data_IF_440677497926
#
_entry.id   IF_440677497926
#
_cell.length_a   1.000
_cell.length_b   1.000
_cell.length_c   1.000
_cell.angle_alpha   90.00
_cell.angle_beta   90.00
_cell.angle_gamma   90.00
#
_symmetry.space_group_name_H-M   'P 1'
#
loop_
_entity.id
_entity.type
_entity.pdbx_description
1 polymer ?
#
# COMPACT_ATOMS: atom_id res chain seq x y z
N UNK A 1 -3.70 35.68 15.66
CA UNK A 1 -2.95 35.91 14.58
C UNK A 1 -2.53 34.76 13.98
N UNK A 2 -3.00 34.44 12.45
CA UNK A 2 -2.70 32.53 11.93
C UNK A 2 -1.32 32.14 12.02
N UNK A 3 -1.04 30.80 12.74
CA UNK A 3 0.42 30.28 12.74
C UNK A 3 0.46 29.77 11.29
N UNK A 4 1.75 29.02 11.22
CA UNK A 4 1.84 28.72 9.95
C UNK A 4 1.77 27.20 9.87
N UNK A 5 1.30 26.76 9.39
CA UNK A 5 1.01 25.13 8.56
C UNK A 5 2.00 24.57 9.14
N UNK A 6 2.27 23.00 9.64
CA UNK A 6 3.21 21.86 9.46
C UNK A 6 4.33 22.14 8.45
N UNK A 7 3.50 22.05 7.15
CA UNK A 7 4.19 22.11 5.89
C UNK A 7 5.52 22.87 5.86
N UNK A 8 4.57 24.57 5.65
CA UNK A 8 5.91 25.74 6.05
C UNK A 8 6.50 25.77 7.06
N UNK A 9 6.10 25.13 8.09
CA UNK A 9 7.09 24.77 9.37
C UNK A 9 8.38 24.23 8.77
N UNK A 10 8.13 22.75 8.66
CA UNK A 10 8.99 22.25 8.23
C UNK A 10 9.80 22.52 6.70
N UNK A 11 9.30 23.22 5.89
CA UNK A 11 10.05 23.88 4.68
C UNK A 11 11.13 25.09 5.15
N UNK A 12 11.03 25.79 6.17
CA UNK A 12 11.59 27.03 6.81
C UNK A 12 12.48 26.20 7.97
N UNK A 13 12.42 24.79 8.48
CA UNK A 13 13.66 24.55 9.08
C UNK A 13 14.14 23.79 8.36
N UNK A 14 14.02 23.20 7.01
CA UNK A 14 15.07 22.77 6.03
C UNK A 14 15.71 23.70 5.13
N UNK A 15 14.91 25.50 4.98
CA UNK A 15 16.15 26.00 4.23
C UNK A 15 17.33 26.48 4.77
N UNK A 16 18.52 25.93 5.02
CA UNK A 16 19.51 26.28 5.71
C UNK A 16 20.48 27.31 5.31
N UNK A 17 20.24 27.60 3.70
CA UNK A 17 20.96 28.28 2.59
C UNK A 17 20.69 29.82 2.45
N UNK A 18 19.76 29.48 1.17
CA UNK A 18 19.05 31.00 0.67
C UNK A 18 17.54 30.53 -0.22
N UNK A 19 17.04 31.27 -0.05
CA UNK A 19 15.33 31.29 -0.08
C UNK A 19 14.33 31.00 0.55
N UNK A 20 14.01 31.31 1.90
CA UNK A 20 12.63 31.02 2.67
C UNK A 20 11.94 31.95 2.27
N UNK A 21 10.84 31.78 1.50
CA UNK A 21 9.88 33.03 1.21
C UNK A 21 9.75 33.75 2.20
N UNK A 22 10.28 35.27 1.78
CA UNK A 22 9.87 36.23 2.76
C UNK A 22 8.99 36.93 3.59
N UNK A 23 7.50 36.00 3.10
CA UNK A 23 6.71 36.06 4.20
C UNK A 23 6.83 34.79 5.48
N UNK A 24 7.67 34.13 4.66
CA UNK A 24 7.30 33.11 6.27
C UNK A 24 8.61 33.73 7.48
N UNK A 25 9.84 34.19 7.22
CA UNK A 25 10.52 34.96 7.75
C UNK A 25 10.00 36.53 8.09
N UNK A 26 9.19 37.10 8.19
CA UNK A 26 8.29 38.38 8.40
C UNK A 26 7.56 37.16 9.15
N UNK A 27 6.82 36.39 9.19
CA UNK A 27 5.92 35.78 10.12
C UNK A 27 7.04 35.19 11.47
N UNK A 28 8.14 34.63 10.83
CA UNK A 28 8.73 33.62 12.07
C UNK A 28 9.28 35.36 12.87
N UNK A 29 9.39 36.40 12.44
CA UNK A 29 9.86 37.55 13.04
C UNK A 29 8.55 37.98 13.95
N UNK A 30 7.92 37.85 14.00
CA UNK A 30 6.44 38.24 14.50
C UNK A 30 5.78 37.04 15.73
N UNK A 31 6.06 36.03 15.21
CA UNK A 31 5.13 34.85 15.99
C UNK A 31 6.47 33.71 17.06
N UNK A 32 6.30 33.96 18.10
CA UNK A 32 7.62 33.32 18.98
C UNK A 32 7.36 31.63 19.26
N UNK A 33 5.61 31.58 19.07
CA UNK A 33 5.53 29.73 18.93
C UNK A 33 5.84 29.26 17.60
N UNK A 34 6.03 29.45 16.45
CA UNK A 34 6.09 29.10 15.22
C UNK A 34 7.75 29.27 15.20
N UNK A 35 8.53 30.37 15.45
CA UNK A 35 10.03 30.40 15.91
C UNK A 35 10.97 28.75 17.21
N UNK A 36 10.15 28.79 18.01
CA UNK A 36 9.67 27.79 18.51
C UNK A 36 10.01 26.25 18.26
N UNK A 37 9.19 26.06 17.30
CA UNK A 37 8.93 24.91 16.59
C UNK A 37 10.02 24.44 15.39
N UNK A 38 10.18 25.40 14.85
CA UNK A 38 10.92 25.50 14.16
C UNK A 38 12.35 25.77 14.44
N UNK A 39 13.01 26.46 15.42
CA UNK A 39 14.49 26.48 16.14
C UNK A 39 14.14 24.53 16.68
N UNK A 40 13.12 24.13 17.36
CA UNK A 40 13.49 22.93 17.55
C UNK A 40 13.48 21.73 16.57
N UNK A 41 13.30 22.10 15.68
CA UNK A 41 12.91 21.37 14.19
C UNK A 41 14.53 21.14 13.70
N UNK A 42 14.98 22.15 13.83
CA UNK A 42 16.81 22.54 13.37
C UNK A 42 17.98 21.74 14.57
N UNK A 43 17.35 21.62 15.94
CA UNK A 43 18.03 21.41 16.90
C UNK A 43 18.31 19.85 16.11
N UNK A 44 17.17 18.90 16.32
CA UNK A 44 17.06 17.63 15.91
C UNK A 44 17.83 17.61 14.56
N UNK A 45 17.66 18.27 13.21
CA UNK A 45 18.21 18.02 12.29
C UNK A 45 19.79 18.19 12.49
N UNK A 46 20.22 19.36 13.42
CA UNK A 46 21.68 18.95 13.92
C UNK A 46 22.30 18.22 14.88
N UNK A 47 21.47 17.23 15.41
CA UNK A 47 21.94 16.44 16.23
C UNK A 47 22.08 15.57 15.46
N UNK A 48 21.21 14.92 14.57
CA UNK A 48 21.20 14.14 13.62
C UNK A 48 22.54 14.10 12.51
N UNK A 49 22.77 15.23 11.98
CA UNK A 49 23.35 15.56 11.31
C UNK A 49 25.61 15.32 12.12
N UNK A 50 25.02 15.72 13.52
CA UNK A 50 26.19 15.31 13.86
C UNK A 50 26.32 13.98 14.58
N UNK A 51 25.42 12.99 14.83
CA UNK A 51 25.28 11.77 14.95
C UNK A 51 26.14 11.19 13.38
N UNK A 52 25.56 11.07 12.43
CA UNK A 52 26.10 11.20 10.70
C UNK A 52 27.62 11.23 10.89
N UNK A 53 28.01 12.53 10.88
CA UNK A 53 29.46 12.80 10.86
C UNK A 53 30.16 12.33 12.09
N UNK A 54 29.75 12.01 13.13
CA UNK A 54 30.67 10.96 14.50
C UNK A 54 30.43 9.71 13.55
N UNK A 55 29.77 9.16 13.27
CA UNK A 55 29.71 7.49 12.43
C UNK A 55 31.02 7.68 11.25
N UNK A 56 30.57 8.88 10.59
CA UNK A 56 31.58 8.70 9.31
C UNK A 56 33.03 8.96 9.41
N UNK A 57 33.52 9.43 10.66
CA UNK A 57 34.73 9.76 11.18
C UNK A 57 35.14 8.59 12.75
N UNK A 58 34.26 7.83 12.82
CA UNK A 58 35.01 7.29 14.26
C UNK A 58 35.54 5.56 13.89
N UNK A 59 34.53 4.56 12.60
CA UNK A 59 34.77 3.55 12.51
C UNK A 59 33.50 3.31 13.72
N UNK A 60 32.94 2.08 13.35
CA UNK A 60 32.39 1.35 14.20
C UNK A 60 31.94 1.58 15.82
N UNK A 61 31.12 2.84 16.00
CA UNK A 61 30.61 3.10 16.87
C UNK A 61 29.99 1.86 17.45
N UNK A 62 30.48 2.14 18.80
CA UNK A 62 29.86 0.92 19.91
C UNK A 62 28.64 1.64 20.37
N UNK A 63 27.34 1.43 19.40
CA UNK A 63 26.04 1.83 19.72
C UNK A 63 25.75 1.29 21.44
N UNK A 64 25.52 1.90 22.66
CA UNK A 64 24.87 0.73 23.91
C UNK A 64 24.11 0.15 23.63
N UNK A 65 23.66 -0.94 23.77
CA UNK A 65 22.50 -1.93 23.35
C UNK A 65 21.53 -1.04 24.00
N UNK A 66 19.91 -1.68 23.18
CA UNK A 66 18.99 -1.21 23.07
C UNK A 66 18.22 -1.23 25.07
N UNK A 67 19.01 -2.58 25.44
CA UNK A 67 18.47 -2.58 26.70
C UNK A 67 19.45 -1.84 27.73
N UNK A 68 20.65 -1.24 27.49
CA UNK A 68 21.08 -0.41 28.22
C UNK A 68 20.58 1.05 28.51
N UNK A 69 19.99 1.39 27.44
CA UNK A 69 19.26 2.94 27.36
C UNK A 69 17.79 2.59 27.72
N UNK A 70 17.12 1.19 27.53
CA UNK A 70 15.63 1.65 27.51
C UNK A 70 15.17 1.06 28.80
N UNK A 71 15.83 -0.39 28.73
CA UNK A 71 15.61 -1.03 30.35
C UNK A 71 15.06 -0.07 31.44
N UNK A 72 16.17 0.79 31.81
CA UNK A 72 16.57 1.76 32.90
C UNK A 72 14.88 2.96 33.01
N UNK A 73 14.24 3.00 32.07
CA UNK A 73 13.58 3.93 32.13
C UNK A 73 12.15 3.30 31.98
N UNK A 74 12.00 1.40 31.26
CA UNK A 74 10.70 0.66 31.44
C UNK A 74 10.66 0.27 32.80
N UNK A 75 11.76 0.16 33.82
CA UNK A 75 11.64 -0.59 35.08
C UNK A 75 11.34 0.48 36.19
N UNK A 76 11.03 1.67 35.89
CA UNK A 76 10.56 2.76 36.60
C UNK A 76 8.80 3.54 36.71
N UNK A 77 8.85 3.12 35.30
CA UNK A 77 7.09 3.40 34.45
C UNK A 77 6.08 1.98 34.77
N UNK A 78 5.10 2.78 35.62
CA UNK A 78 3.84 1.40 35.49
C UNK A 78 3.34 1.29 34.00
N UNK A 79 3.52 -0.09 33.70
CA UNK A 79 2.37 -0.32 32.55
C UNK A 79 1.29 -0.36 32.41
N UNK A 80 0.69 0.69 31.84
CA UNK A 80 -0.41 1.07 32.56
C UNK A 80 -1.49 0.22 31.51
N UNK A 81 -2.06 -0.49 31.62
CA UNK A 81 -2.34 -1.69 30.97
C UNK A 81 -3.54 -1.10 29.27
N UNK A 82 -3.06 -0.80 27.80
CA UNK A 82 -3.74 -0.07 27.11
C UNK A 82 -5.20 -0.50 27.25
N UNK A 83 -6.02 0.76 27.52
CA UNK A 83 -7.64 0.60 27.58
C UNK A 83 -7.74 0.07 25.86
N UNK A 84 -8.43 -0.93 25.30
CA UNK A 84 -9.03 -1.40 23.98
C UNK A 84 -10.05 0.20 23.67
N UNK A 85 -9.78 0.58 22.59
CA UNK A 85 -10.62 1.84 22.00
C UNK A 85 -11.87 1.62 21.85
N UNK A 86 -12.66 2.76 21.84
CA UNK A 86 -14.06 2.38 21.53
C UNK A 86 -13.78 2.17 19.55
N UNK A 87 -15.14 1.38 19.57
CA UNK A 87 -14.91 0.95 18.33
C UNK A 87 -14.74 1.94 16.84
N UNK A 88 -15.99 2.98 17.28
CA UNK A 88 -15.84 4.48 16.75
C UNK A 88 -14.81 5.12 16.31
N UNK A 89 -13.58 4.77 17.96
CA UNK A 89 -11.59 5.42 17.92
C UNK A 89 -11.58 5.08 16.97
N UNK A 90 -11.44 3.38 17.12
CA UNK A 90 -10.94 2.64 16.46
C UNK A 90 -10.92 2.61 14.80
N UNK A 91 -12.20 3.04 14.07
CA UNK A 91 -12.28 3.11 13.01
C UNK A 91 -11.88 4.51 12.44
N UNK A 92 -12.22 5.84 12.98
CA UNK A 92 -11.63 7.05 12.91
C UNK A 92 -10.32 6.88 13.01
N UNK A 93 -9.12 6.05 13.82
CA UNK A 93 -7.95 5.63 13.53
C UNK A 93 -7.85 5.11 12.36
N UNK A 94 -8.14 3.99 12.14
CA UNK A 94 -7.96 2.92 10.87
C UNK A 94 -8.08 3.94 9.36
N UNK A 95 -9.12 4.90 9.45
CA UNK A 95 -9.48 5.86 7.86
C UNK A 95 -8.52 6.77 8.02
N UNK A 96 -8.24 7.32 9.40
CA UNK A 96 -6.86 8.48 9.16
C UNK A 96 -5.53 8.00 8.73
N UNK A 97 -5.31 6.46 9.22
CA UNK A 97 -4.16 6.36 8.67
C UNK A 97 -4.46 5.46 6.85
N UNK A 98 -5.16 5.02 6.40
CA UNK A 98 -5.43 5.11 4.83
C UNK A 98 -5.12 6.19 4.69
N UNK A 99 -6.02 7.27 4.70
CA UNK A 99 -5.83 8.82 4.54
C UNK A 99 -4.59 9.22 4.43
N UNK A 100 -3.76 9.12 5.28
CA UNK A 100 -2.23 9.46 5.21
C UNK A 100 -1.40 8.85 4.70
N UNK A 101 -1.69 7.07 4.36
CA UNK A 101 -0.96 6.12 3.52
C UNK A 101 -1.12 6.36 1.71
N UNK A 102 -2.50 7.13 1.82
CA UNK A 102 -2.78 7.74 0.33
C UNK A 102 -1.82 8.82 0.13
N UNK A 103 -1.62 9.82 0.43
CA UNK A 103 -0.84 10.87 0.13
C UNK A 103 0.90 9.84 0.29
N UNK A 104 1.07 9.03 0.49
CA UNK A 104 2.47 8.32 0.46
C UNK A 104 2.29 7.51 -0.90
N UNK A 105 1.35 7.34 -1.77
CA UNK A 105 1.30 6.55 -2.49
C UNK A 105 2.18 7.29 -3.82
N UNK A 106 2.70 6.70 -4.40
CA UNK A 106 3.73 7.33 -5.57
C UNK A 106 2.45 8.11 -6.25
N UNK A 107 2.90 9.40 -6.45
CA UNK A 107 1.67 10.41 -7.36
C UNK A 107 1.43 9.86 -9.00
N UNK A 108 2.37 9.35 -9.08
CA UNK A 108 2.70 8.55 -10.62
C UNK A 108 1.66 7.45 -10.67
N UNK A 109 1.48 6.44 -9.69
CA UNK A 109 0.57 5.82 -9.65
C UNK A 109 -1.35 5.94 -10.40
N UNK A 110 -1.37 7.04 -9.60
CA UNK A 110 -2.77 7.58 -10.09
C UNK A 110 -3.38 7.73 -11.78
N UNK A 111 -2.50 8.37 -12.59
CA UNK A 111 -2.55 8.79 -13.81
C UNK A 111 -2.83 7.24 -14.61
N UNK A 112 -1.83 6.48 -14.04
CA UNK A 112 -1.26 5.54 -14.40
C UNK A 112 -2.48 4.07 -14.60
N UNK A 113 -3.12 4.45 -13.26
CA UNK A 113 -4.24 3.18 -13.02
C UNK A 113 -5.51 3.72 -13.50
N UNK A 114 -5.64 5.13 -13.69
CA UNK A 114 -6.77 6.02 -14.26
C UNK A 114 -6.17 5.34 -15.95
N UNK A 115 -5.21 5.78 -16.51
CA UNK A 115 -5.17 5.58 -17.82
C UNK A 115 -5.49 3.91 -18.42
N UNK A 116 -4.79 3.01 -17.59
CA UNK A 116 -5.02 1.77 -17.87
C UNK A 116 -6.53 1.38 -17.55
N UNK A 117 -7.35 1.71 -16.64
CA UNK A 117 -8.78 1.62 -16.57
C UNK A 117 -9.81 2.12 -17.94
N UNK A 118 -9.10 3.31 -18.26
CA UNK A 118 -9.56 3.97 -19.75
C UNK A 118 -9.33 3.48 -20.86
N UNK A 119 -8.29 2.94 -21.00
CA UNK A 119 -7.34 1.92 -22.31
C UNK A 119 -8.55 0.78 -22.17
N UNK A 120 -8.73 -0.03 -21.26
CA UNK A 120 -9.76 -1.12 -20.84
C UNK A 120 -11.00 -1.44 -21.51
N UNK A 121 -11.27 -0.21 -20.59
CA UNK A 121 -12.82 0.53 -21.08
C UNK A 121 -13.03 0.86 -22.50
N UNK A 122 -12.11 1.81 -22.89
CA UNK A 122 -12.02 2.16 -24.45
C UNK A 122 -12.18 0.30 -25.33
N UNK A 123 -10.82 -0.33 -25.17
CA UNK A 123 -10.59 -1.40 -25.78
C UNK A 123 -12.00 -2.28 -25.78
N UNK A 124 -12.73 -2.31 -24.72
CA UNK A 124 -13.94 -3.14 -24.41
C UNK A 124 -15.37 -2.73 -25.22
N UNK A 125 -15.29 -1.48 -25.02
CA UNK A 125 -16.68 -0.48 -26.07
C UNK A 125 -16.18 -0.66 -27.12
N UNK A 126 -14.79 -0.76 -28.09
CA UNK A 126 -14.87 -0.54 -29.82
C UNK A 126 -14.42 -2.27 -29.58
N UNK A 127 -14.71 -3.62 -28.72
CA UNK A 127 -14.42 -4.32 -29.54
C UNK A 127 -16.33 -5.17 -29.49
N UNK A 128 -16.95 -4.33 -29.00
CA UNK A 128 -18.56 -4.32 -28.71
C UNK A 128 -18.80 -5.78 -28.12
N UNK A 129 -20.38 -5.94 -27.42
CA UNK A 129 -21.22 -6.01 -26.66
C UNK A 129 -20.37 -7.87 -26.07
N UNK A 130 -20.40 -8.57 -26.99
CA UNK A 130 -19.54 -9.86 -26.50
C UNK A 130 -18.08 -9.74 -26.30
N UNK A 131 -17.39 -9.25 -27.12
CA UNK A 131 -16.09 -9.65 -27.12
C UNK A 131 -15.78 -8.52 -26.06
N UNK A 132 -16.24 -7.19 -25.85
CA UNK A 132 -16.29 -6.39 -24.76
C UNK A 132 -16.23 -7.09 -23.28
N UNK A 133 -17.04 -7.67 -23.26
CA UNK A 133 -16.86 -8.95 -21.92
C UNK A 133 -15.90 -9.31 -21.86
N UNK A 134 -15.39 -10.10 -22.57
CA UNK A 134 -14.31 -10.65 -22.36
C UNK A 134 -12.98 -10.21 -22.44
N UNK A 135 -12.86 -8.65 -22.98
CA UNK A 135 -11.62 -7.80 -23.00
C UNK A 135 -12.21 -7.50 -21.26
N UNK A 136 -12.65 -7.18 -21.19
CA UNK A 136 -12.82 -6.39 -19.52
C UNK A 136 -12.18 -6.81 -18.62
N UNK A 137 -12.76 -8.23 -17.88
CA UNK A 137 -12.50 -9.27 -17.31
C UNK A 137 -10.99 -9.59 -17.31
N UNK A 138 -10.13 -9.96 -17.40
CA UNK A 138 -9.10 -10.39 -17.58
C UNK A 138 -8.21 -8.64 -17.87
N UNK A 139 -9.19 -7.75 -18.50
CA UNK A 139 -8.09 -5.96 -18.50
C UNK A 139 -7.99 -5.83 -16.73
N UNK A 140 -9.16 -5.84 -16.16
CA UNK A 140 -9.50 -5.38 -14.46
C UNK A 140 -8.26 -6.13 -13.69
N UNK A 141 -9.02 -7.04 -14.34
CA UNK A 141 -7.87 -8.30 -13.19
C UNK A 141 -6.59 -8.28 -13.36
N UNK A 142 -6.06 -7.89 -14.02
CA UNK A 142 -4.42 -7.23 -14.52
C UNK A 142 -4.08 -5.89 -13.99
N UNK A 143 -4.98 -5.49 -14.19
CA UNK A 143 -4.91 -4.06 -13.61
C UNK A 143 -4.95 -3.64 -11.91
N UNK A 144 -6.01 -4.71 -11.59
CA UNK A 144 -5.89 -4.62 -9.92
C UNK A 144 -5.09 -5.40 -9.31
N UNK A 145 -4.38 -6.23 -9.97
CA UNK A 145 -3.74 -7.35 -9.40
C UNK A 145 -2.25 -6.48 -9.74
N UNK A 146 -2.01 -5.58 -10.58
CA UNK A 146 -0.73 -4.66 -10.82
C UNK A 146 -0.88 -3.46 -9.88
N UNK A 147 -1.82 -3.34 -9.04
CA UNK A 147 -2.03 -2.16 -8.54
C UNK A 147 -1.53 -2.64 -6.48
N UNK A 148 -2.13 -4.54 -6.48
CA UNK A 148 -1.50 -5.05 -5.42
C UNK A 148 0.06 -5.48 -5.44
N UNK A 149 0.77 -5.48 -6.52
CA UNK A 149 1.93 -5.92 -6.80
C UNK A 149 2.77 -4.79 -6.30
N UNK A 150 2.22 -3.21 -7.20
CA UNK A 150 2.96 -2.18 -6.67
C UNK A 150 2.77 -1.63 -5.11
N UNK A 151 1.92 -1.82 -4.21
CA UNK A 151 2.03 -2.18 -3.22
C UNK A 151 2.76 -3.39 -2.47
N UNK A 152 3.23 -3.77 -2.40
CA UNK A 152 4.10 -5.11 -2.36
C UNK A 152 5.47 -4.71 -2.23
N UNK A 153 5.82 -3.83 -3.20
CA UNK A 153 7.09 -3.69 -3.41
C UNK A 153 8.01 -3.25 -2.09
N UNK A 154 8.86 -3.92 -1.52
CA UNK A 154 9.13 -4.01 0.35
C UNK A 154 10.58 -3.47 -0.38
N UNK A 155 11.67 -3.67 -1.33
CA UNK A 155 13.17 -3.05 -1.58
C UNK A 155 13.13 -1.56 -1.80
N UNK A 156 12.39 -0.49 -1.66
CA UNK A 156 13.03 0.73 -1.96
C UNK A 156 12.25 1.50 -0.53
N UNK A 157 11.77 0.92 0.68
CA UNK A 157 11.24 1.80 1.56
C UNK A 157 12.53 2.21 2.60
N UNK A 158 13.45 2.71 2.39
CA UNK A 158 14.30 3.19 3.80
C UNK A 158 13.78 3.64 4.46
N UNK A 159 12.72 3.71 5.07
CA UNK A 159 11.76 4.10 5.96
C UNK A 159 11.26 2.85 6.65
N UNK A 160 11.75 1.37 6.40
CA UNK A 160 11.60 0.44 7.47
C UNK A 160 12.14 0.53 8.86
N UNK A 161 13.44 1.09 8.91
CA UNK A 161 14.22 1.58 9.94
C UNK A 161 13.34 1.77 11.49
N UNK A 162 13.01 3.20 10.66
CA UNK A 162 12.05 4.08 10.92
C UNK A 162 10.73 3.72 11.53
N UNK A 163 9.63 2.93 10.83
CA UNK A 163 8.78 1.79 11.30
C UNK A 163 8.83 1.16 12.37
N UNK A 164 10.04 0.87 12.40
CA UNK A 164 10.34 -0.26 13.38
C UNK A 164 10.39 1.05 14.59
N UNK A 165 10.91 1.92 14.95
CA UNK A 165 10.52 3.07 15.95
C UNK A 165 9.23 3.51 16.19
N UNK A 166 8.55 3.03 15.17
CA UNK A 166 6.91 4.09 15.09
C UNK A 166 6.32 3.03 16.10
N UNK A 167 5.10 3.54 17.22
CA UNK A 167 4.06 2.61 17.52
C UNK A 167 3.53 1.90 16.94
N UNK A 168 3.31 2.34 15.76
CA UNK A 168 2.55 1.16 15.20
C UNK A 168 2.62 0.09 14.06
N UNK A 169 1.79 -1.07 14.48
CA UNK A 169 2.48 -2.17 14.15
C UNK A 169 2.43 -2.20 12.15
N UNK A 170 3.77 -2.51 11.95
CA UNK A 170 3.98 -2.67 10.01
C UNK A 170 2.70 -3.25 9.48
N UNK A 171 2.28 -4.23 9.91
CA UNK A 171 1.12 -5.09 9.24
C UNK A 171 -0.10 -4.26 9.14
N UNK A 172 -0.50 -3.20 10.13
CA UNK A 172 -1.34 -2.26 9.78
C UNK A 172 -1.40 -1.31 8.79
N UNK A 173 0.36 -0.37 9.02
CA UNK A 173 0.63 0.41 7.43
C UNK A 173 0.54 -0.19 6.36
N UNK A 174 0.62 -1.87 6.36
CA UNK A 174 0.59 -2.25 4.55
C UNK A 174 -0.38 -2.78 4.46
N UNK A 175 -1.61 -3.09 5.66
CA UNK A 175 -3.35 -3.24 5.59
C UNK A 175 -3.83 -2.08 5.03
N UNK A 176 -3.52 -1.22 5.63
CA UNK A 176 -4.14 0.24 5.09
C UNK A 176 -3.38 0.58 3.77
N UNK A 177 -2.30 0.87 3.38
CA UNK A 177 -1.91 1.09 1.83
C UNK A 177 -2.56 0.25 1.20
N UNK A 178 -2.87 -1.43 1.38
CA UNK A 178 -3.22 -2.56 0.29
C UNK A 178 -4.72 -2.61 0.17
N UNK A 179 -5.16 -2.05 1.30
CA UNK A 179 -6.89 -1.26 1.50
C UNK A 179 -7.35 -0.60 0.21
N UNK A 180 -6.81 0.68 0.64
CA UNK A 180 -6.59 1.56 -0.40
C UNK A 180 -6.30 1.55 -1.62
N UNK A 181 -5.27 0.84 -1.75
CA UNK A 181 -5.44 0.66 -3.58
C UNK A 181 -6.22 -0.13 -3.99
N UNK A 182 -6.45 -1.12 -3.61
CA UNK A 182 -7.52 -2.26 -4.38
C UNK A 182 -8.91 -1.92 -4.02
N UNK A 183 -9.13 -1.05 -3.11
CA UNK A 183 -10.19 -0.29 -3.20
C UNK A 183 -10.62 0.70 -3.69
N UNK A 184 -9.71 1.34 -4.64
CA UNK A 184 -9.94 2.24 -5.37
C UNK A 184 -9.42 1.86 -6.68
N UNK A 185 -8.97 0.98 -7.23
CA UNK A 185 -9.15 0.05 -8.32
C UNK A 185 -10.19 -0.82 -8.08
N UNK A 186 -10.88 -1.33 -7.36
CA UNK A 186 -12.40 -2.46 -7.34
C UNK A 186 -13.60 -1.09 -7.53
N UNK A 187 -13.33 0.36 -7.16
CA UNK A 187 -14.25 1.25 -7.37
C UNK A 187 -14.32 1.57 -8.79
N UNK A 188 -13.29 2.10 -9.02
CA UNK A 188 -12.37 2.29 -10.78
C UNK A 188 -13.13 0.76 -11.76
N UNK A 189 -13.04 -0.26 -11.47
CA UNK A 189 -13.64 -1.36 -11.95
C UNK A 189 -15.22 -1.79 -11.86
N UNK A 190 -15.62 -1.24 -11.08
CA UNK A 190 -17.33 -1.07 -11.20
C UNK A 190 -18.19 0.38 -11.87
N UNK A 191 -17.23 1.29 -11.74
CA UNK A 191 -17.63 2.80 -12.66
C UNK A 191 -17.76 2.32 -14.38
N UNK A 192 -16.46 1.50 -14.55
CA UNK A 192 -16.16 1.12 -15.55
C UNK A 192 -17.39 -0.22 -16.13
N UNK A 193 -17.42 -0.68 -15.13
CA UNK A 193 -18.19 -2.10 -15.30
C UNK A 193 -19.80 -1.22 -15.82
N UNK A 194 -20.23 -0.26 -14.92
CA UNK A 194 -21.79 0.33 -14.76
C UNK A 194 -21.56 1.66 -16.22
N UNK A 195 -20.62 2.24 -16.34
CA UNK A 195 -20.21 2.63 -18.04
C UNK A 195 -20.36 1.97 -19.01
N UNK A 196 -19.92 0.63 -19.30
CA UNK A 196 -20.03 -0.27 -20.21
C UNK A 196 -21.18 -0.29 -20.48
N UNK A 197 -22.10 -0.85 -19.38
CA UNK A 197 -23.40 -1.27 -19.26
C UNK A 197 -24.00 -0.59 -19.78
N UNK A 198 -24.19 0.72 -19.25
CA UNK A 198 -24.79 1.72 -20.21
C UNK A 198 -24.74 2.03 -21.59
N UNK A 199 -23.83 2.11 -21.89
CA UNK A 199 -23.33 2.44 -23.54
C UNK A 199 -24.00 0.81 -24.03
N UNK A 200 -23.83 -0.31 -23.82
CA UNK A 200 -23.45 -1.61 -25.27
C UNK A 200 -25.19 -2.04 -24.91
N UNK A 201 -25.82 -1.89 -23.27
CA UNK A 201 -27.57 -2.34 -23.33
C UNK A 201 -27.73 -3.42 -23.36
N UNK A 202 -26.52 -4.72 -23.66
CA UNK A 202 -26.78 -6.07 -24.07
C UNK A 202 -25.96 -6.91 -22.69
N UNK A 203 -25.42 -5.97 -22.26
CA UNK A 203 -24.35 -6.61 -20.97
C UNK A 203 -25.05 -6.53 -19.71
N UNK A 204 -25.73 -6.79 -18.59
CA UNK A 204 -26.07 -5.84 -17.67
C UNK A 204 -24.73 -6.04 -16.64
N UNK A 205 -24.75 -4.92 -15.33
CA UNK A 205 -23.02 -4.82 -15.28
C UNK A 205 -23.20 -5.65 -14.26
N UNK A 206 -23.92 -6.41 -13.04
CA UNK A 206 -23.70 -7.29 -12.86
C UNK A 206 -22.98 -8.89 -12.91
N UNK A 207 -23.95 -9.17 -14.09
CA UNK A 207 -22.55 -10.32 -14.93
C UNK A 207 -20.96 -9.62 -15.47
N UNK A 208 -20.49 -8.39 -15.46
CA UNK A 208 -19.53 -7.62 -15.90
C UNK A 208 -18.77 -7.62 -14.54
N UNK A 209 -19.85 -7.39 -13.19
CA UNK A 209 -18.57 -7.26 -12.23
C UNK A 209 -18.43 -8.50 -11.58
N UNK A 210 -19.30 -9.41 -12.10
CA UNK A 210 -19.20 -11.18 -11.39
C UNK A 210 -17.69 -11.57 -12.70
N UNK A 211 -17.33 -11.03 -13.99
CA UNK A 211 -17.08 -11.63 -14.67
C UNK A 211 -15.36 -11.31 -14.16
N UNK A 212 -14.79 -9.94 -13.01
CA UNK A 212 -13.72 -9.90 -12.39
C UNK A 212 -13.46 -9.67 -11.17
N UNK A 213 -14.39 -9.88 -10.56
CA UNK A 213 -14.53 -9.61 -8.84
C UNK A 213 -13.24 -10.77 -8.33
N UNK A 214 -13.73 -11.92 -8.74
CA UNK A 214 -13.38 -13.48 -8.38
C UNK A 214 -11.78 -13.34 -9.21
N UNK A 215 -11.60 -13.41 -10.03
CA UNK A 215 -10.29 -13.65 -10.69
C UNK A 215 -9.59 -12.44 -10.04
N UNK A 216 -9.90 -11.51 -9.91
CA UNK A 216 -9.22 -10.33 -10.00
C UNK A 216 -8.95 -10.21 -8.37
N UNK A 217 -9.69 -10.41 -7.22
CA UNK A 217 -9.00 -10.67 -5.76
C UNK A 217 -8.39 -12.06 -5.87
N UNK A 218 -8.38 -13.38 -6.47
CA UNK A 218 -7.72 -14.25 -6.24
C UNK A 218 -6.67 -14.23 -6.63
N UNK A 219 -5.88 -13.06 -7.80
CA UNK A 219 -4.63 -13.08 -8.90
C UNK A 219 -4.29 -12.05 -7.64
N UNK A 220 -5.02 -11.04 -7.11
CA UNK A 220 -4.04 -10.44 -6.40
C UNK A 220 -4.18 -10.69 -4.80
N UNK A 221 -4.84 -11.86 -4.46
CA UNK A 221 -4.18 -12.59 -2.66
C UNK A 221 -3.22 -13.12 -3.35
N UNK A 222 -2.70 -13.82 -4.68
CA UNK A 222 -1.86 -15.08 -4.44
C UNK A 222 -0.35 -14.01 -5.09
N UNK A 223 -0.73 -12.80 -5.62
CA UNK A 223 0.19 -11.71 -5.77
C UNK A 223 1.16 -11.99 -4.62
N UNK A 224 0.27 -10.75 -3.84
CA UNK A 224 0.67 -10.33 -2.71
C UNK A 224 0.82 -11.41 -1.67
N UNK A 225 0.66 -12.46 -1.80
CA UNK A 225 1.18 -13.81 -0.72
C UNK A 225 2.57 -13.92 -1.34
N UNK A 226 2.44 -14.44 -2.51
CA UNK A 226 4.20 -14.71 -2.82
C UNK A 226 4.70 -13.64 -2.82
N UNK A 227 4.57 -12.17 -3.14
CA UNK A 227 5.10 -11.03 -2.92
C UNK A 227 5.70 -10.90 -1.13
N UNK A 228 4.96 -11.55 -0.26
CA UNK A 228 5.40 -11.22 0.87
C UNK A 228 6.22 -12.60 1.43
N UNK A 229 5.50 -14.21 1.15
CA UNK A 229 6.34 -15.28 1.37
C UNK A 229 7.46 -15.56 0.67
N UNK A 230 7.78 -14.84 -0.15
CA UNK A 230 9.56 -15.21 -0.98
C UNK A 230 9.85 -14.16 -1.23
N UNK A 231 9.52 -13.40 -2.75
CA UNK A 231 9.87 -12.11 -3.32
C UNK A 231 8.97 -11.67 -3.91
N UNK A 232 8.75 -10.27 -4.73
CA UNK A 232 7.99 -9.81 -5.24
C UNK A 232 8.46 -10.35 -6.35
N UNK A 233 9.46 -11.16 -7.29
CA UNK A 233 9.09 -11.47 -8.68
C UNK A 233 8.13 -13.36 -8.32
N UNK A 234 8.26 -13.86 -7.10
CA UNK A 234 7.66 -14.67 -7.22
C UNK A 234 5.90 -14.73 -6.95
N UNK A 235 5.42 -13.02 -6.30
CA UNK A 235 4.07 -12.85 -6.29
C UNK A 235 4.20 -12.10 -7.80
N UNK A 236 5.05 -11.44 -8.62
CA UNK A 236 4.11 -11.26 -10.00
C UNK A 236 3.97 -12.66 -10.93
N UNK A 237 5.01 -13.86 -10.81
CA UNK A 237 4.80 -14.75 -11.14
C UNK A 237 3.62 -15.48 -11.27
N UNK A 238 3.14 -15.83 -10.18
CA UNK A 238 1.87 -16.10 -9.71
C UNK A 238 0.50 -16.00 -10.13
N UNK A 239 0.94 -14.72 -10.17
CA UNK A 239 -0.15 -13.25 -10.49
C UNK A 239 -0.40 -13.79 -11.94
N UNK A 240 0.57 -13.44 -12.62
CA UNK A 240 0.53 -13.22 -14.28
C UNK A 240 0.33 -15.26 -14.54
N UNK A 241 0.64 -16.33 -14.07
CA UNK A 241 -0.56 -17.46 -14.15
C UNK A 241 -1.60 -17.19 -13.74
N UNK A 242 -1.95 -16.75 -12.80
CA UNK A 242 -3.16 -17.16 -12.49
C UNK A 242 -4.17 -16.11 -13.30
N UNK A 243 -3.63 -15.36 -13.95
CA UNK A 243 -4.15 -14.27 -14.94
C UNK A 243 -4.16 -14.92 -16.06
N UNK A 244 -3.41 -15.14 -16.46
CA UNK A 244 -3.03 -16.31 -18.21
C UNK A 244 -4.13 -17.79 -18.18
N UNK A 245 -4.18 -17.74 -16.37
CA UNK A 245 -5.08 -19.30 -17.05
C UNK A 245 -6.89 -18.92 -16.71
N UNK A 246 -6.86 -17.91 -15.74
CA UNK A 246 -8.45 -17.43 -15.94
C UNK A 246 -8.63 -16.61 -17.48
N UNK A 247 -7.47 -16.47 -18.31
CA UNK A 247 -8.13 -15.83 -19.71
C UNK A 247 -8.50 -16.84 -20.30
N UNK A 248 -7.60 -17.79 -20.37
CA UNK A 248 -7.20 -18.80 -21.24
C UNK A 248 -9.16 -20.12 -21.27
N UNK A 249 -9.08 -19.56 -19.62
CA UNK A 249 -10.44 -20.29 -19.32
C UNK A 249 -11.62 -19.70 -19.52
N UNK A 250 -11.93 -18.50 -19.84
CA UNK A 250 -12.95 -17.50 -20.38
C UNK A 250 -12.61 -17.60 -21.72
N UNK A 251 -12.16 -17.63 -22.04
CA UNK A 251 -11.98 -18.13 -23.92
C UNK A 251 -12.59 -19.77 -24.51
N UNK A 252 -12.23 -20.40 -23.37
CA UNK A 252 -13.28 -21.48 -23.75
C UNK A 252 -11.71 -22.67 -24.69
N UNK A 253 -10.90 -22.23 -24.42
CA UNK A 253 -9.43 -22.64 -24.98
C UNK A 253 -8.98 -24.05 -24.17
N UNK A 254 -10.11 -24.63 -23.35
CA UNK A 254 -9.58 -25.90 -22.80
C UNK A 254 -10.14 -27.27 -23.35
N UNK A 255 -9.72 -28.16 -22.90
CA UNK A 255 -10.45 -29.44 -23.60
C UNK A 255 -11.48 -29.68 -22.13
N UNK A 256 -13.26 -30.34 -22.66
CA UNK A 256 -14.61 -29.63 -21.77
C UNK A 256 -14.48 -29.88 -19.99
N UNK A 257 -13.75 -31.31 -19.77
CA UNK A 257 -13.14 -31.50 -18.25
C UNK A 257 -12.62 -30.98 -17.55
N UNK A 258 -11.11 -30.44 -18.47
CA UNK A 258 -10.17 -29.54 -17.52
C UNK A 258 -10.94 -27.72 -17.36
N UNK A 259 -11.24 -27.15 -18.35
CA UNK A 259 -12.03 -26.45 -19.18
C UNK A 259 -12.80 -25.53 -17.64
N UNK A 260 -13.43 -26.93 -17.24
CA UNK A 260 -15.03 -26.65 -16.24
C UNK A 260 -14.57 -26.24 -15.01
N UNK A 261 -13.53 -27.52 -15.00
CA UNK A 261 -12.73 -26.77 -13.14
C UNK A 261 -12.20 -26.06 -13.28
N UNK A 262 -11.13 -25.73 -13.81
CA UNK A 262 -10.89 -24.29 -14.20
C UNK A 262 -11.47 -23.15 -14.41
N UNK A 263 -12.57 -22.92 -14.67
CA UNK A 263 -13.70 -21.92 -15.04
C UNK A 263 -14.22 -22.01 -13.70
N UNK A 264 -14.47 -22.50 -12.87
CA UNK A 264 -15.11 -22.90 -11.28
C UNK A 264 -14.28 -22.41 -10.57
N UNK A 265 -12.98 -22.60 -10.69
CA UNK A 265 -12.18 -21.76 -9.97
C UNK A 265 -11.63 -20.22 -9.94
N UNK A 266 -12.19 -19.80 -11.21
CA UNK A 266 -11.83 -18.63 -11.38
C UNK A 266 -13.55 -17.74 -11.32
N UNK A 267 -14.39 -18.34 -11.51
CA UNK A 267 -15.67 -17.49 -11.73
C UNK A 267 -15.94 -16.81 -10.07
N UNK A 268 -17.01 -15.89 -9.87
CA UNK A 268 -16.87 -15.23 -8.86
C UNK A 268 -17.75 -16.16 -7.93
N UNK A 269 -17.25 -16.74 -7.22
CA UNK A 269 -18.53 -17.75 -5.64
C UNK A 269 -17.81 -17.37 -4.71
N UNK A 270 -18.41 -18.06 -3.87
CA UNK A 270 -17.92 -18.03 -2.45
C UNK A 270 -16.96 -18.47 -1.87
N UNK A 271 -16.49 -19.61 -2.59
CA UNK A 271 -14.98 -20.36 -2.38
C UNK A 271 -13.53 -19.72 -3.01
N UNK A 272 -13.63 -18.69 -3.70
CA UNK A 272 -13.11 -17.65 -4.62
C UNK A 272 -12.69 -17.01 -3.92
N UNK A 273 -13.60 -16.50 -3.30
CA UNK A 273 -13.62 -15.15 -2.07
C UNK A 273 -12.99 -15.44 -0.98
N UNK A 274 -13.50 -16.81 -0.48
CA UNK A 274 -12.98 -17.29 0.86
C UNK A 274 -11.61 -17.92 0.69
N UNK A 275 -10.98 -18.17 -0.42
CA UNK A 275 -9.89 -18.52 -0.86
C UNK A 275 -8.69 -16.88 -0.62
N UNK A 276 -9.38 -16.21 -1.76
CA UNK A 276 -8.53 -14.92 -1.85
C UNK A 276 -8.39 -14.18 -0.38
N UNK A 277 -9.53 -14.06 0.36
CA UNK A 277 -9.55 -13.75 1.57
C UNK A 277 -8.36 -14.61 3.06
N UNK A 278 -8.06 -15.56 2.61
CA UNK A 278 -7.24 -16.95 3.53
C UNK A 278 -5.92 -16.18 2.93
N UNK A 279 -6.09 -15.89 1.61
CA UNK A 279 -4.37 -15.48 1.20
C UNK A 279 -4.39 -14.47 1.63
N UNK A 280 -5.04 -13.40 1.94
CA UNK A 280 -4.44 -12.11 2.10
C UNK A 280 -4.06 -12.02 3.71
N UNK A 281 -5.55 -12.73 4.50
CA UNK A 281 -4.45 -13.15 5.76
C UNK A 281 -3.12 -13.80 5.99
N UNK A 282 -2.99 -14.91 5.39
CA UNK A 282 -1.95 -15.38 5.24
C UNK A 282 -0.52 -14.50 4.96
N UNK A 283 -1.04 -13.65 4.01
CA UNK A 283 -0.06 -12.36 3.57
C UNK A 283 0.06 -11.81 5.14
N UNK A 284 -0.66 -10.93 5.66
CA UNK A 284 -1.08 -10.24 6.68
C UNK A 284 -0.22 -10.44 8.04
N UNK A 285 -0.17 -12.28 8.26
CA UNK A 285 0.30 -13.14 9.10
C UNK A 285 1.94 -13.16 8.74
N UNK A 286 2.31 -13.43 7.90
CA UNK A 286 3.30 -13.57 7.69
C UNK A 286 4.27 -11.83 7.65
N UNK A 287 3.51 -10.63 7.10
CA UNK A 287 4.14 -9.15 7.82
C UNK A 287 4.26 -9.15 9.05
N UNK A 288 3.03 -9.75 9.94
CA UNK A 288 2.90 -9.70 11.38
C UNK A 288 4.22 -10.39 11.95
N UNK A 289 5.18 -11.03 11.57
CA UNK A 289 6.08 -11.96 11.88
C UNK A 289 7.25 -11.00 12.29
N UNK A 290 7.65 -10.81 13.34
CA UNK A 290 9.09 -10.45 13.32
C UNK A 290 10.03 -10.89 12.55
N UNK A 291 11.14 -10.10 11.61
CA UNK A 291 11.81 -10.63 10.91
C UNK A 291 13.16 -11.17 11.88
N UNK A 292 12.47 -12.87 11.77
CA UNK A 292 13.65 -13.85 12.78
C UNK A 292 14.82 -13.49 12.08
N UNK A 293 16.00 -12.76 12.19
CA UNK A 293 17.36 -12.44 11.45
C UNK A 293 17.98 -13.67 11.28
N UNK A 294 18.04 -14.34 9.81
CA UNK A 294 18.91 -15.40 9.54
C UNK A 294 19.84 -14.87 10.03
N UNK A 295 20.79 -16.13 10.89
CA UNK A 295 22.01 -15.99 11.21
C UNK A 295 22.87 -15.52 9.97
N UNK A 296 23.45 -14.45 10.14
CA UNK A 296 24.52 -13.90 8.75
C UNK A 296 25.34 -15.33 9.06
N UNK A 297 24.87 -15.93 7.60
CA UNK A 297 26.01 -17.10 7.25
C UNK A 297 27.56 -16.13 6.70
N UNK A 298 28.78 -17.04 7.13
CA UNK A 298 29.98 -16.43 7.12
C UNK A 298 29.89 -16.14 5.58
N UNK A 299 29.84 -14.96 5.09
CA UNK A 299 30.79 -14.80 3.65
C UNK A 299 32.31 -15.48 3.28
#
# INVERSE_FOLDING_TARGET
MSHLDEERIQAAARARRAGGRAADEEHLAACAACRERVAALRAVAAAAAAVDAAETEAGTLTVPSFDALVLPGLRGAPAAAPLPPAPRAAWRLTLELVARQARLVPGALWPLTALGFAAVLLLAWRAGPVVGSLVLGPGVTLLVTLGALAVCEPRRDPRREVLAAIPIPPVAVWLARLAFVLGIDLVAATAASLLLGALDRAAGPLPLVGAWLGPALLSAGLAVFGSVWRSPALGATLALTAWAAGTVAALGGLADGVGHGLAAVWATNPATLALACALFAAAAWLVSRPARTLPEGPL
#
